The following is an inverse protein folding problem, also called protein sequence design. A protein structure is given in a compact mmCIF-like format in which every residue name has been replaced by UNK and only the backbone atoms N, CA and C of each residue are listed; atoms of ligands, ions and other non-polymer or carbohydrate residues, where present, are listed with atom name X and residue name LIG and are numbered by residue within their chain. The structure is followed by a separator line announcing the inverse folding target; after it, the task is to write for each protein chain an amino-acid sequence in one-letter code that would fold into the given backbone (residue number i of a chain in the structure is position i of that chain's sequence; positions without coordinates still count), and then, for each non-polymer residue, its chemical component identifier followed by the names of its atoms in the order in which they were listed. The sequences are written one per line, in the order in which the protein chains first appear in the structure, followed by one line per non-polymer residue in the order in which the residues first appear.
data_IF_707918546886
#
_entry.id   IF_707918546886
#
_cell.length_a   1.000
_cell.length_b   1.000
_cell.length_c   1.000
_cell.angle_alpha   90.00
_cell.angle_beta   90.00
_cell.angle_gamma   90.00
#
_symmetry.space_group_name_H-M   'P 1'
#
loop_
_entity.id
_entity.type
_entity.pdbx_description
1 polymer ?
#
# COMPACT_ATOMS: atom_id res chain seq x y z
N UNK A 1 -25.96 17.98 -2.68
CA UNK A 1 -26.96 16.91 -2.08
C UNK A 1 -25.48 15.70 -1.64
N UNK A 2 -25.56 15.72 -0.14
CA UNK A 2 -24.36 15.12 0.27
C UNK A 2 -24.96 13.66 0.77
N UNK A 3 -24.77 12.84 0.28
CA UNK A 3 -25.06 11.21 0.14
C UNK A 3 -24.18 11.29 1.63
N UNK A 4 -24.96 10.70 2.68
CA UNK A 4 -25.00 10.01 3.79
C UNK A 4 -24.29 8.62 3.70
N UNK A 5 -22.77 8.76 3.53
CA UNK A 5 -22.13 7.53 3.07
C UNK A 5 -21.61 6.91 4.58
N UNK A 6 -22.15 5.81 4.62
CA UNK A 6 -21.71 4.95 6.03
C UNK A 6 -20.37 4.92 6.57
N UNK A 7 -19.47 5.25 5.66
CA UNK A 7 -18.33 5.34 5.80
C UNK A 7 -17.89 6.51 5.84
N UNK A 8 -17.31 7.68 7.12
CA UNK A 8 -17.23 8.90 6.64
C UNK A 8 -16.00 9.52 5.87
N UNK A 9 -15.45 10.46 6.61
CA UNK A 9 -14.75 11.38 5.32
C UNK A 9 -13.19 10.52 5.72
N UNK A 10 -13.09 9.64 6.32
CA UNK A 10 -11.77 8.53 6.00
C UNK A 10 -11.56 7.42 5.08
N UNK A 11 -13.45 7.61 4.08
CA UNK A 11 -13.13 6.20 3.13
C UNK A 11 -12.62 5.96 2.34
N UNK A 12 -12.13 7.40 1.80
CA UNK A 12 -11.23 7.35 0.62
C UNK A 12 -10.35 7.02 0.77
N UNK A 13 -8.88 7.30 1.46
CA UNK A 13 -7.93 6.54 1.60
C UNK A 13 -8.32 5.15 2.26
N UNK A 14 -9.19 4.94 3.01
CA UNK A 14 -9.25 3.63 2.95
C UNK A 14 -9.38 2.52 1.96
N UNK A 15 -9.99 3.17 0.76
CA UNK A 15 -10.58 2.22 -0.68
C UNK A 15 -9.28 2.36 -1.09
N UNK A 16 -8.08 3.58 -1.03
CA UNK A 16 -6.72 3.37 -1.91
C UNK A 16 -5.84 2.17 -1.19
N UNK A 17 -5.80 2.35 0.45
CA UNK A 17 -5.29 0.98 0.82
C UNK A 17 -5.71 -0.24 0.39
N UNK A 18 -7.44 -0.61 0.12
CA UNK A 18 -7.73 -1.78 0.15
C UNK A 18 -7.30 -1.97 -1.46
N UNK A 19 -7.38 -1.08 -2.66
CA UNK A 19 -7.17 -1.40 -4.09
C UNK A 19 -5.26 -1.92 -3.79
N UNK A 20 -4.75 -1.06 -3.30
CA UNK A 20 -2.62 -0.78 -3.52
C UNK A 20 -2.66 -2.43 -2.59
N UNK A 21 -3.46 -2.95 -1.84
CA UNK A 21 -3.55 -4.41 -0.83
C UNK A 21 -3.75 -5.27 -2.33
N UNK A 22 -4.87 -5.12 -3.19
CA UNK A 22 -4.79 -6.14 -4.09
C UNK A 22 -3.78 -5.93 -5.22
N UNK A 23 -3.27 -4.91 -5.66
CA UNK A 23 -2.24 -4.45 -6.34
C UNK A 23 -0.80 -5.35 -5.82
N UNK A 24 -0.60 -5.11 -4.43
CA UNK A 24 0.38 -6.10 -3.89
C UNK A 24 0.28 -7.22 -3.61
N UNK A 25 -1.16 -7.82 -3.76
CA UNK A 25 -1.24 -9.51 -3.51
C UNK A 25 -0.73 -9.87 -5.15
N UNK A 26 -1.32 -9.56 -6.33
CA UNK A 26 -1.15 -9.96 -7.61
C UNK A 26 0.41 -9.30 -8.00
N UNK A 27 0.86 -8.73 -7.50
CA UNK A 27 2.54 -8.27 -7.52
C UNK A 27 3.33 -9.80 -6.61
N UNK A 28 3.14 -9.58 -5.89
CA UNK A 28 4.01 -11.02 -5.01
C UNK A 28 3.59 -12.06 -5.90
N UNK A 29 2.36 -11.95 -6.19
CA UNK A 29 2.24 -13.42 -6.58
C UNK A 29 2.57 -14.16 -8.13
N UNK A 30 3.23 -12.82 -8.54
CA UNK A 30 3.50 -12.89 -10.13
C UNK A 30 5.36 -12.27 -9.37
N UNK A 31 5.66 -12.08 -8.37
CA UNK A 31 6.96 -11.80 -8.21
C UNK A 31 7.64 -13.14 -8.05
N UNK A 32 6.55 -14.12 -7.07
CA UNK A 32 6.98 -15.08 -6.94
C UNK A 32 7.44 -16.23 -7.36
N UNK A 33 6.26 -16.35 -8.28
CA UNK A 33 6.16 -17.12 -9.38
C UNK A 33 7.15 -17.45 -10.86
N UNK A 34 7.44 -18.94 -11.21
CA UNK A 34 8.28 -18.74 -12.14
C UNK A 34 7.80 -18.97 -13.63
N UNK A 35 6.98 -18.20 -13.53
CA UNK A 35 6.19 -18.05 -15.25
C UNK A 35 6.02 -17.15 -15.53
N UNK A 36 6.94 -16.06 -15.79
CA UNK A 36 6.91 -14.72 -16.23
C UNK A 36 7.19 -14.64 -18.03
N UNK A 37 8.38 -16.09 -18.35
CA UNK A 37 8.38 -15.83 -19.21
C UNK A 37 8.58 -17.53 -19.70
N UNK A 38 8.75 -17.64 -21.09
CA UNK A 38 8.50 -19.52 -21.40
C UNK A 38 10.17 -19.61 -22.51
N UNK A 39 10.96 -20.40 -22.30
CA UNK A 39 11.65 -20.99 -23.45
C UNK A 39 11.10 -21.74 -24.36
N UNK A 40 10.90 -21.82 -25.70
CA UNK A 40 10.00 -22.66 -26.63
C UNK A 40 11.17 -24.14 -27.24
N UNK A 41 12.22 -23.32 -27.30
CA UNK A 41 13.51 -24.20 -27.61
C UNK A 41 13.84 -25.28 -26.56
N UNK A 42 13.77 -24.97 -24.82
CA UNK A 42 13.85 -26.12 -24.36
C UNK A 42 12.82 -26.77 -23.61
N UNK A 43 11.76 -25.92 -23.82
CA UNK A 43 10.19 -26.16 -22.78
C UNK A 43 10.61 -25.83 -21.52
N UNK A 44 11.09 -24.92 -21.12
CA UNK A 44 10.79 -24.68 -19.67
C UNK A 44 10.66 -23.47 -19.50
N UNK A 45 9.67 -22.97 -18.17
CA UNK A 45 9.70 -21.48 -17.57
C UNK A 45 10.55 -21.23 -17.00
N UNK A 46 10.94 -19.51 -16.82
CA UNK A 46 11.42 -19.17 -15.89
C UNK A 46 10.62 -17.76 -15.39
N UNK A 47 10.83 -17.46 -14.23
CA UNK A 47 10.20 -16.29 -13.56
C UNK A 47 11.65 -15.61 -12.96
N UNK A 48 11.46 -14.46 -11.99
CA UNK A 48 12.96 -13.52 -11.54
C UNK A 48 13.48 -14.52 -10.45
N UNK A 49 13.11 -15.93 -9.59
CA UNK A 49 13.65 -16.52 -8.69
C UNK A 49 14.07 -17.41 -8.77
N UNK A 50 13.21 -18.18 -10.03
CA UNK A 50 13.43 -19.76 -10.47
C UNK A 50 13.01 -20.05 -11.43
N UNK A 51 13.53 -21.14 -12.25
CA UNK A 51 13.13 -22.11 -13.35
C UNK A 51 12.14 -23.17 -12.87
N UNK A 52 11.23 -23.59 -13.91
CA UNK A 52 10.33 -24.64 -13.70
C UNK A 52 10.31 -25.45 -15.31
N UNK A 53 10.55 -26.69 -15.08
CA UNK A 53 10.61 -27.73 -15.93
C UNK A 53 9.79 -29.20 -15.96
N UNK A 54 9.00 -29.30 -16.93
CA UNK A 54 8.57 -30.80 -16.59
C UNK A 54 8.76 -31.48 -17.85
N UNK A 55 9.76 -32.47 -17.29
CA UNK A 55 10.50 -33.84 -18.00
C UNK A 55 9.29 -34.54 -18.45
N UNK A 56 8.75 -34.82 -19.77
CA UNK A 56 7.57 -35.87 -20.31
C UNK A 56 8.11 -36.65 -19.84
N UNK A 57 7.59 -37.95 -19.36
CA UNK A 57 8.00 -39.35 -19.38
C UNK A 57 8.59 -40.09 -20.74
N UNK A 58 10.03 -40.40 -20.53
CA UNK A 58 10.11 -40.86 -22.20
C UNK A 58 9.70 -42.39 -22.30
N UNK A 59 8.61 -43.01 -21.03
CA UNK A 59 8.36 -44.08 -21.32
C UNK A 59 6.66 -44.22 -20.95
N UNK A 60 5.95 -44.69 -21.81
CA UNK A 60 4.40 -44.39 -22.32
C UNK A 60 3.95 -45.62 -21.64
N UNK A 61 4.67 -46.21 -20.57
CA UNK A 61 4.20 -47.56 -19.66
C UNK A 61 4.68 -47.17 -18.07
N UNK A 62 5.42 -46.41 -17.69
CA UNK A 62 5.75 -46.16 -16.30
C UNK A 62 5.18 -45.30 -15.39
N UNK A 63 4.26 -45.90 -14.74
CA UNK A 63 3.51 -45.10 -13.81
C UNK A 63 4.21 -43.83 -12.85
N UNK A 64 5.22 -43.97 -13.25
CA UNK A 64 6.56 -42.28 -12.57
C UNK A 64 5.76 -41.39 -13.33
N UNK A 65 5.04 -40.57 -12.18
CA UNK A 65 4.70 -39.00 -11.78
C UNK A 65 5.66 -38.14 -12.53
N UNK A 66 4.98 -37.42 -13.82
CA UNK A 66 5.83 -36.68 -14.78
C UNK A 66 6.05 -35.39 -13.58
N UNK A 67 7.40 -35.76 -13.79
CA UNK A 67 8.73 -35.35 -12.43
C UNK A 67 8.83 -33.33 -12.75
N UNK A 68 8.03 -32.86 -12.02
CA UNK A 68 8.36 -31.17 -12.52
C UNK A 68 9.23 -30.93 -11.41
N UNK A 69 10.33 -30.68 -12.28
CA UNK A 69 11.71 -29.74 -11.53
C UNK A 69 11.67 -28.49 -11.04
N UNK A 70 11.61 -27.55 -10.28
CA UNK A 70 12.24 -26.70 -9.78
C UNK A 70 13.54 -26.12 -9.10
N UNK A 71 13.97 -25.30 -9.93
CA UNK A 71 15.92 -25.01 -9.69
C UNK A 71 15.62 -23.17 -9.13
N UNK A 72 16.40 -22.60 -8.07
CA UNK A 72 16.75 -21.24 -8.28
C UNK A 72 17.90 -21.02 -9.74
N UNK A 73 17.82 -20.13 -10.07
CA UNK A 73 19.07 -19.15 -10.87
C UNK A 73 20.11 -19.69 -10.27
N UNK A 74 21.02 -19.85 -11.04
CA UNK A 74 22.59 -19.75 -10.74
C UNK A 74 22.86 -18.82 -9.93
N UNK A 75 24.01 -18.33 -9.90
CA UNK A 75 24.57 -16.88 -9.47
C UNK A 75 25.19 -16.06 -10.57
N UNK A 76 25.51 -16.82 -11.48
CA UNK A 76 25.93 -16.35 -12.85
C UNK A 76 24.22 -15.63 -13.66
N UNK A 77 24.46 -14.78 -13.68
CA UNK A 77 22.79 -14.90 -13.95
C UNK A 77 22.69 -13.21 -14.78
N UNK A 78 22.46 -13.07 -16.22
CA UNK A 78 22.41 -12.16 -16.87
C UNK A 78 21.88 -10.17 -15.88
N UNK A 79 23.00 -9.40 -16.05
CA UNK A 79 22.56 -8.31 -15.14
C UNK A 79 21.28 -7.43 -15.40
N UNK A 80 20.88 -7.64 -16.19
CA UNK A 80 19.10 -7.40 -16.58
C UNK A 80 18.21 -7.82 -15.36
N UNK A 81 18.69 -8.99 -15.33
CA UNK A 81 17.68 -9.90 -14.32
C UNK A 81 17.79 -9.40 -13.33
N UNK A 82 18.85 -9.10 -12.93
CA UNK A 82 19.44 -8.84 -11.43
C UNK A 82 18.74 -7.19 -11.50
N UNK A 83 18.82 -6.47 -12.12
CA UNK A 83 18.51 -5.20 -12.44
C UNK A 83 16.78 -5.09 -11.75
N UNK A 84 15.97 -5.87 -12.74
CA UNK A 84 14.67 -6.44 -12.77
C UNK A 84 13.87 -6.75 -11.24
N UNK A 85 14.57 -7.58 -10.67
CA UNK A 85 15.13 -7.97 -9.55
C UNK A 85 14.89 -6.92 -8.36
N UNK A 86 15.76 -6.23 -8.67
CA UNK A 86 16.08 -5.09 -7.48
C UNK A 86 14.67 -4.21 -7.63
N UNK A 87 15.09 -3.73 -9.30
CA UNK A 87 13.26 -2.57 -9.25
C UNK A 87 11.88 -3.55 -8.85
N UNK A 88 11.64 -4.62 -9.19
CA UNK A 88 10.96 -5.56 -8.29
C UNK A 88 10.57 -5.56 -6.90
N UNK A 89 11.70 -5.65 -6.32
CA UNK A 89 11.84 -5.68 -4.62
C UNK A 89 11.52 -4.07 -4.13
N UNK A 90 12.22 -3.24 -4.87
CA UNK A 90 11.64 -1.81 -4.33
C UNK A 90 10.49 -1.78 -4.02
N UNK A 91 9.56 -2.26 -5.48
CA UNK A 91 8.35 -1.95 -5.44
C UNK A 91 7.50 -2.37 -4.36
N UNK A 92 8.00 -3.20 -4.31
CA UNK A 92 7.27 -4.68 -2.85
C UNK A 92 7.99 -3.58 -1.66
N UNK A 93 8.84 -3.05 -1.53
CA UNK A 93 8.89 -2.43 -0.11
C UNK A 93 8.02 -0.74 -0.30
N UNK A 94 8.06 -0.53 -1.13
CA UNK A 94 7.57 0.95 -1.24
C UNK A 94 6.16 0.88 -0.88
N UNK A 95 5.35 0.16 -1.26
CA UNK A 95 3.94 -0.34 -1.00
C UNK A 95 3.72 -0.88 -0.23
N UNK A 96 4.87 -1.47 1.05
CA UNK A 96 4.89 -1.96 2.14
C UNK A 96 4.05 -0.58 2.83
N UNK A 97 5.08 0.31 3.53
CA UNK A 97 5.20 1.28 3.66
C UNK A 97 3.54 1.94 3.91
N UNK A 98 3.03 2.51 2.84
CA UNK A 98 1.40 2.78 2.80
C UNK A 98 0.57 2.09 3.42
N UNK A 99 0.76 0.50 3.26
CA UNK A 99 -0.40 -0.48 3.30
C UNK A 99 0.01 -0.41 5.31
N UNK A 100 0.92 -0.78 5.79
CA UNK A 100 1.19 -0.43 7.21
C UNK A 100 1.34 1.00 7.88
N UNK A 101 1.13 1.99 7.74
CA UNK A 101 1.14 3.33 8.25
C UNK A 101 -0.32 3.80 8.04
N UNK A 102 -0.74 3.47 7.02
CA UNK A 102 -1.93 4.29 6.81
C UNK A 102 -3.19 4.12 7.77
N UNK A 103 -3.45 2.51 7.82
CA UNK A 103 -4.39 2.10 8.27
C UNK A 103 -4.21 2.77 9.84
N UNK A 104 -3.20 2.07 10.26
CA UNK A 104 -2.55 2.96 11.66
C UNK A 104 -2.89 4.24 11.88
N UNK A 105 -2.36 4.86 11.02
CA UNK A 105 -2.76 6.34 11.02
C UNK A 105 -3.95 6.73 11.32
N UNK A 106 -5.14 6.28 10.63
CA UNK A 106 -6.52 6.44 10.42
C UNK A 106 -7.30 6.28 11.93
N UNK A 107 -6.49 4.92 12.22
CA UNK A 107 -7.13 4.48 13.75
C UNK A 107 -6.49 5.08 14.95
N UNK A 108 -5.45 5.75 14.53
CA UNK A 108 -4.87 6.25 16.19
C UNK A 108 -4.57 7.95 15.96
N UNK A 109 -4.54 8.30 15.18
CA UNK A 109 -4.10 10.20 14.94
C UNK A 109 -5.06 11.05 14.56
N UNK A 110 -6.24 10.00 14.46
CA UNK A 110 -7.42 11.06 13.84
C UNK A 110 -7.61 12.41 12.97
N UNK A 111 -6.42 12.20 12.07
CA UNK A 111 -5.95 13.51 11.04
C UNK A 111 -4.84 14.15 11.37
N UNK A 112 -4.13 14.27 12.70
CA UNK A 112 -3.03 14.92 12.72
C UNK A 112 -2.18 15.07 11.63
N UNK A 113 -1.63 15.60 11.31
CA UNK A 113 -0.09 15.56 10.12
C UNK A 113 -1.23 14.96 8.69
N UNK A 114 -2.32 15.02 8.08
CA UNK A 114 -2.37 14.05 7.54
C UNK A 114 -2.29 14.80 6.31
N UNK A 115 -1.82 15.63 5.66
CA UNK A 115 -1.53 16.09 4.12
C UNK A 115 -0.09 15.80 4.00
N UNK A 116 0.78 15.62 5.30
CA UNK A 116 2.43 15.43 5.31
C UNK A 116 2.19 13.95 5.51
N UNK A 117 1.85 13.14 6.22
CA UNK A 117 1.62 11.62 6.17
C UNK A 117 0.47 11.31 4.53
N UNK A 118 -0.38 11.27 4.23
CA UNK A 118 -0.86 10.84 3.13
C UNK A 118 0.19 11.59 1.71
N UNK A 119 0.57 12.56 1.80
CA UNK A 119 1.72 13.15 0.80
C UNK A 119 2.58 12.22 0.55
N UNK A 120 3.65 11.56 2.04
CA UNK A 120 4.57 10.94 2.20
C UNK A 120 4.13 9.62 1.22
N UNK A 121 2.99 8.80 1.87
CA UNK A 121 2.41 7.38 1.51
C UNK A 121 2.31 7.74 0.01
N UNK A 122 1.68 8.59 -0.74
CA UNK A 122 0.93 9.26 -2.38
C UNK A 122 2.59 8.86 -2.76
N UNK A 123 3.53 9.49 -2.33
CA UNK A 123 4.84 9.69 -2.87
C UNK A 123 5.77 8.46 -3.40
N UNK A 124 5.54 7.49 -1.69
CA UNK A 124 5.91 6.29 -2.31
C UNK A 124 5.21 4.99 -2.93
N UNK A 125 3.87 5.37 -2.80
CA UNK A 125 3.10 4.65 -3.87
C UNK A 125 3.54 4.65 -5.47
N UNK A 126 3.60 5.89 -5.58
CA UNK A 126 4.38 6.42 -7.22
C UNK A 126 5.26 6.18 -7.35
N UNK A 127 6.37 6.03 -6.47
CA UNK A 127 7.83 5.12 -6.49
C UNK A 127 7.71 3.59 -6.95
N UNK A 128 7.22 3.18 -5.92
CA UNK A 128 6.92 1.85 -6.07
C UNK A 128 6.06 1.46 -7.42
N UNK A 129 5.22 1.90 -8.21
CA UNK A 129 4.61 1.85 -9.28
C UNK A 129 5.76 2.30 -10.59
N UNK A 130 6.32 3.30 -10.13
CA UNK A 130 7.47 3.67 -11.04
C UNK A 130 8.51 2.07 -11.19
N UNK A 131 8.71 1.92 -10.06
CA UNK A 131 9.95 0.77 -10.27
C UNK A 131 9.17 -0.61 -10.28
N UNK A 132 8.05 -0.63 -10.71
CA UNK A 132 7.28 -2.02 -11.15
C UNK A 132 7.26 -1.67 -12.92
N UNK A 133 6.78 -0.44 -12.93
CA UNK A 133 6.50 -0.60 -14.47
C UNK A 133 8.18 -0.66 -15.20
N UNK A 134 9.22 -0.70 -14.63
CA UNK A 134 10.29 0.13 -15.07
C UNK A 134 11.06 -1.27 -15.35
N UNK A 135 10.57 -2.54 -14.14
CA UNK A 135 10.82 -3.57 -14.11
C UNK A 135 10.21 -4.63 -15.41
N UNK A 136 8.65 -4.54 -15.52
CA UNK A 136 8.33 -4.92 -16.27
C UNK A 136 8.42 -4.76 -17.85
N UNK A 137 8.74 -3.32 -18.60
CA UNK A 137 9.27 -3.14 -19.70
C UNK A 137 10.94 -3.71 -19.59
N UNK A 138 11.89 -3.36 -18.42
CA UNK A 138 13.13 -4.33 -19.41
C UNK A 138 12.87 -5.61 -19.43
N UNK A 139 12.20 -6.18 -18.55
CA UNK A 139 12.06 -7.54 -18.52
C UNK A 139 11.19 -7.98 -20.32
N UNK A 140 10.31 -6.88 -20.35
CA UNK A 140 9.47 -7.66 -21.40
C UNK A 140 10.21 -6.81 -23.21
N UNK A 141 11.13 -6.04 -22.66
CA UNK A 141 11.86 -5.91 -24.02
C UNK A 141 13.13 -6.92 -24.11
N UNK A 142 13.53 -7.48 -23.08
CA UNK A 142 14.31 -8.30 -23.58
C UNK A 142 13.91 -10.20 -23.88
N UNK A 143 12.70 -10.20 -23.42
CA UNK A 143 12.07 -11.19 -24.17
C UNK A 143 11.87 -11.06 -25.62
N UNK A 144 11.39 -9.17 -26.03
CA UNK A 144 11.15 -8.56 -27.29
C UNK A 144 12.39 -9.03 -28.36
N UNK A 145 13.28 -8.94 -28.02
CA UNK A 145 14.94 -8.83 -28.48
C UNK A 145 14.97 -10.38 -28.77
N UNK A 146 14.62 -11.56 -27.93
CA UNK A 146 14.96 -12.70 -28.57
C UNK A 146 14.26 -13.63 -28.70
N UNK A 147 14.08 -13.98 -30.10
CA UNK A 147 13.33 -15.23 -30.54
C UNK A 147 12.77 -16.43 -29.95
N UNK A 148 13.57 -17.20 -29.29
CA UNK A 148 13.54 -17.94 -28.79
C UNK A 148 12.46 -18.31 -27.46
N UNK A 149 12.29 -16.62 -26.87
CA UNK A 149 11.65 -16.12 -25.84
C UNK A 149 10.02 -16.13 -26.07
N UNK A 150 9.38 -16.33 -25.16
CA UNK A 150 8.01 -15.85 -24.88
C UNK A 150 7.12 -15.47 -23.64
N UNK A 151 6.21 -14.73 -23.57
CA UNK A 151 5.76 -13.93 -22.49
C UNK A 151 4.71 -14.93 -21.94
N UNK A 152 4.85 -15.15 -20.55
CA UNK A 152 4.44 -16.10 -19.68
C UNK A 152 3.43 -15.43 -18.97
N UNK A 153 2.62 -15.85 -18.28
CA UNK A 153 1.42 -15.42 -17.78
C UNK A 153 1.64 -14.12 -16.29
N UNK A 154 2.75 -14.75 -15.50
CA UNK A 154 2.83 -14.11 -14.79
C UNK A 154 3.28 -12.16 -15.31
N UNK A 155 3.33 -12.00 -16.11
CA UNK A 155 4.12 -10.93 -16.53
C UNK A 155 2.54 -9.66 -16.85
N UNK A 156 2.06 -10.11 -17.84
CA UNK A 156 0.49 -9.69 -17.88
C UNK A 156 0.00 -9.34 -16.11
N UNK A 157 0.19 -10.38 -15.34
CA UNK A 157 -0.44 -10.09 -14.07
C UNK A 157 0.10 -9.36 -13.13
N UNK A 158 2.06 -9.17 -13.68
CA UNK A 158 2.55 -8.23 -12.85
C UNK A 158 2.25 -6.24 -13.55
N UNK A 159 1.65 -6.38 -14.82
CA UNK A 159 1.90 -5.07 -15.24
C UNK A 159 0.04 -4.64 -14.83
N UNK A 160 -0.90 -5.48 -14.97
CA UNK A 160 -2.19 -5.53 -14.43
C UNK A 160 -1.97 -4.88 -12.44
N UNK A 161 -1.34 -5.38 -11.57
CA UNK A 161 -0.85 -4.99 -10.27
C UNK A 161 -0.30 -3.73 -10.45
N UNK A 162 0.32 -3.71 -11.50
CA UNK A 162 1.16 -1.90 -11.49
C UNK A 162 0.10 -0.73 -12.01
N UNK A 163 -0.77 -1.32 -12.81
CA UNK A 163 -2.23 -0.82 -12.72
C UNK A 163 -3.07 -0.44 -12.07
N UNK A 164 -3.22 -1.25 -10.89
CA UNK A 164 -4.11 -1.45 -9.86
C UNK A 164 -3.44 -0.37 -8.86
N UNK A 165 -1.83 -0.60 -8.60
CA UNK A 165 -0.83 0.33 -7.80
C UNK A 165 -0.58 2.02 -8.23
N UNK A 166 -1.14 2.05 -9.67
CA UNK A 166 -1.53 3.64 -10.33
C UNK A 166 -2.82 3.92 -9.80
N UNK A 167 -3.88 3.00 -9.88
CA UNK A 167 -4.89 3.60 -9.50
C UNK A 167 -4.80 4.09 -8.30
N UNK A 168 -4.69 3.41 -6.96
CA UNK A 168 -4.44 3.57 -5.92
C UNK A 168 -3.41 4.76 -5.54
N UNK A 169 -2.35 4.92 -6.50
CA UNK A 169 -1.71 6.37 -6.32
C UNK A 169 -2.83 7.42 -6.86
N UNK A 170 -3.48 7.65 -7.49
CA UNK A 170 -4.23 8.55 -8.01
C UNK A 170 -5.85 9.01 -6.95
N UNK A 171 -5.92 7.48 -6.36
CA UNK A 171 -6.77 7.70 -5.18
C UNK A 171 -6.27 8.59 -3.70
N UNK A 172 -4.66 8.72 -3.12
CA UNK A 172 -4.23 8.71 -2.81
C UNK A 172 -4.13 10.37 -2.68
N UNK A 173 -3.75 10.43 -3.74
CA UNK A 173 -3.25 11.92 -4.28
C UNK A 173 -4.16 12.80 -4.47
N UNK A 174 -5.21 12.47 -4.80
CA UNK A 174 -7.16 13.40 -4.40
C UNK A 174 -7.34 12.88 -3.20
N UNK A 175 -7.06 11.98 -2.43
CA UNK A 175 -6.99 12.55 -0.64
C UNK A 175 -6.39 13.04 -0.10
N UNK A 176 -5.07 13.32 -0.68
CA UNK A 176 -4.10 14.39 -0.50
C UNK A 176 -4.39 15.74 -0.80
N UNK A 177 -5.14 15.88 -2.35
CA UNK A 177 -5.48 17.63 -2.02
C UNK A 177 -7.30 17.77 -1.74
N UNK A 178 -7.91 16.68 -1.51
CA UNK A 178 -9.20 16.96 -0.47
C UNK A 178 -9.23 16.97 0.44
N UNK A 179 -8.67 17.13 1.79
CA UNK A 179 -8.58 17.04 3.11
C UNK A 179 -10.45 16.78 3.58
N UNK A 180 -10.52 15.44 3.91
CA UNK A 180 -11.70 15.59 5.30
C UNK A 180 -11.77 16.33 5.96
N UNK A 181 -13.18 16.65 5.90
CA UNK A 181 -13.64 17.83 6.87
C UNK A 181 -13.75 16.88 8.33
N UNK A 182 -13.01 16.42 9.20
CA UNK A 182 -13.53 16.12 10.22
C UNK A 182 -14.46 16.84 11.21
N UNK A 183 -15.67 16.34 11.43
CA UNK A 183 -16.63 16.79 12.30
C UNK A 183 -15.86 16.82 13.31
N UNK A 184 -15.77 18.15 14.34
CA UNK A 184 -15.43 17.70 15.21
C UNK A 184 -16.73 17.37 16.40
N UNK A 185 -16.44 15.84 16.53
CA UNK A 185 -16.65 15.33 17.84
C UNK A 185 -16.08 15.45 18.82
N UNK A 186 -16.09 15.84 19.89
CA UNK A 186 -15.24 16.00 21.10
C UNK A 186 -15.22 14.76 21.57
N UNK A 187 -14.33 13.62 21.22
CA UNK A 187 -14.71 12.85 21.82
C UNK A 187 -13.02 12.56 23.05
N UNK A 188 -13.66 12.97 23.85
CA UNK A 188 -12.81 13.18 24.95
C UNK A 188 -12.34 11.77 25.62
N UNK A 189 -11.64 10.95 24.98
CA UNK A 189 -11.75 9.60 25.69
C UNK A 189 -10.65 9.29 26.20
N UNK A 190 -9.45 10.10 26.02
CA UNK A 190 -8.59 10.49 27.21
C UNK A 190 -8.08 11.86 27.28
N UNK A 191 -7.66 12.63 28.37
CA UNK A 191 -7.49 13.88 28.57
C UNK A 191 -6.54 14.88 27.30
N UNK A 192 -6.97 13.85 26.18
CA UNK A 192 -6.09 14.78 24.97
C UNK A 192 -7.25 15.25 24.30
N UNK A 193 -7.40 16.66 23.60
CA UNK A 193 -7.74 16.80 22.52
C UNK A 193 -7.07 17.09 20.95
N UNK A 194 -7.06 16.65 19.71
CA UNK A 194 -6.17 16.84 18.68
C UNK A 194 -6.97 17.61 17.81
N UNK A 195 -6.44 18.97 17.61
CA UNK A 195 -6.95 19.92 16.48
C UNK A 195 -6.01 19.78 15.30
N UNK A 196 -7.04 19.20 14.47
CA UNK A 196 -6.69 18.74 12.84
C UNK A 196 -6.03 19.74 12.14
N UNK A 197 -7.10 21.28 12.29
CA UNK A 197 -6.65 22.54 11.46
C UNK A 197 -5.54 23.12 11.63
N UNK A 198 -4.88 23.04 13.11
CA UNK A 198 -3.85 23.40 13.63
C UNK A 198 -2.64 22.84 13.79
N UNK A 199 -3.03 21.11 13.38
CA UNK A 199 -1.70 20.18 13.71
C UNK A 199 -1.22 20.25 15.17
N UNK A 200 -2.26 20.71 16.32
CA UNK A 200 -2.10 20.87 18.01
C UNK A 200 -2.22 19.79 18.61
N UNK A 201 -1.94 19.40 19.28
CA UNK A 201 -2.59 18.33 20.49
C UNK A 201 -2.60 19.01 21.59
N UNK A 202 -3.46 19.16 22.19
CA UNK A 202 -4.15 19.89 23.24
C UNK A 202 -4.53 18.89 24.93
N UNK A 203 -4.14 19.09 25.72
CA UNK A 203 -4.48 18.79 27.25
C UNK A 203 -5.43 19.35 28.01
N UNK A 204 -6.59 18.18 27.59
CA UNK A 204 -7.80 18.74 28.52
C UNK A 204 -7.92 18.45 29.79
N UNK A 205 -7.25 19.17 30.41
CA UNK A 205 -7.39 18.73 32.21
C UNK A 205 -9.05 18.47 32.47
N UNK A 206 -9.30 17.41 32.77
CA UNK A 206 -10.61 17.01 33.67
C UNK A 206 -11.10 18.04 34.70
N UNK A 207 -11.34 18.97 34.61
CA UNK A 207 -11.88 19.50 35.44
C UNK A 207 -13.17 19.04 36.20
N UNK A 208 -12.61 18.37 37.17
CA UNK A 208 -13.81 17.21 37.76
C UNK A 208 -14.75 18.05 38.50
N UNK A 209 -15.88 18.09 38.01
CA UNK A 209 -16.96 18.71 38.50
C UNK A 209 -16.68 18.52 40.00
N UNK A 210 -16.49 19.76 40.81
CA UNK A 210 -16.88 19.32 42.53
C UNK A 210 -18.44 19.52 42.48
N UNK A 211 -19.10 18.41 43.14
CA UNK A 211 -20.61 18.50 43.26
C UNK A 211 -21.06 19.86 44.35
N UNK A 212 -21.49 21.09 42.92
CA UNK A 212 -21.97 21.95 43.35
C UNK A 212 -22.86 22.03 44.73
N UNK A 213 -22.31 22.39 45.75
CA UNK A 213 -22.94 23.11 47.23
C UNK A 213 -23.74 24.01 46.01
N UNK A 214 -25.59 24.08 46.09
CA UNK A 214 -26.22 24.99 46.17
C UNK A 214 -25.92 26.10 46.49
N UNK A 215 -25.62 27.19 45.52
CA UNK A 215 -25.70 28.62 45.77
C UNK A 215 -25.91 29.62 44.61
N UNK A 216 -27.14 29.74 44.58
CA UNK A 216 -27.78 30.72 43.56
C UNK A 216 -26.84 31.26 42.50
N UNK A 217 -27.15 30.88 41.26
CA UNK A 217 -28.00 31.82 40.50
C UNK A 217 -26.57 32.50 39.41
N UNK A 218 -26.23 31.80 38.73
CA UNK A 218 -25.14 32.19 37.72
C UNK A 218 -25.29 31.09 36.72
N UNK A 219 -25.76 31.58 35.12
CA UNK A 219 -25.99 31.18 34.06
C UNK A 219 -24.23 29.99 33.98
N UNK A 220 -23.80 28.94 34.59
CA UNK A 220 -22.14 28.78 33.58
C UNK A 220 -22.53 28.14 31.99
N UNK A 221 -22.62 28.90 30.73
CA UNK A 221 -22.37 28.12 29.87
C UNK A 221 -21.83 26.65 29.56
N UNK A 222 -21.76 25.84 28.92
CA UNK A 222 -20.80 24.75 28.82
C UNK A 222 -20.11 24.90 28.01
N UNK A 223 -18.67 24.59 28.05
CA UNK A 223 -17.36 24.52 27.44
C UNK A 223 -16.57 25.98 27.05
N UNK A 224 -16.08 26.70 28.04
CA UNK A 224 -15.50 27.40 27.42
C UNK A 224 -14.02 26.55 27.42
N UNK A 225 -12.99 26.59 26.33
CA UNK A 225 -11.62 26.58 26.72
C UNK A 225 -10.90 27.55 26.97
N UNK A 226 -10.69 28.03 28.33
CA UNK A 226 -9.26 28.75 28.38
C UNK A 226 -8.28 29.34 27.62
N UNK A 227 -8.25 30.30 27.18
CA UNK A 227 -7.19 30.40 25.93
C UNK A 227 -5.93 31.03 26.39
N UNK A 228 -5.89 31.10 27.96
CA UNK A 228 -4.79 31.05 29.26
C UNK A 228 -3.74 30.00 29.06
N UNK A 229 -4.17 28.61 28.65
CA UNK A 229 -3.60 27.59 29.15
C UNK A 229 -2.72 27.28 27.62
N UNK A 230 -2.20 28.47 26.81
CA UNK A 230 -1.38 28.40 25.65
C UNK A 230 0.13 28.73 25.78
N UNK A 231 0.36 27.31 26.61
CA UNK A 231 2.21 27.14 27.10
C UNK A 231 2.60 27.61 25.85
N UNK A 232 3.84 28.54 25.75
CA UNK A 232 4.80 28.84 24.64
C UNK A 232 5.90 27.39 25.05
N UNK A 233 5.46 26.39 24.13
CA UNK A 233 6.86 25.66 24.13
C UNK A 233 6.95 25.29 22.72
#
# INVERSE_FOLDING_TARGET
MASKGILGAASIPFIGCVTLLLAMILHILSFASPFWAEDKDEDFDFGLWRSYRCIPDQDPGSLAEEGCYRWNHHWDVADWLNAVRALESLAVIFWAIPLVILPVYIYVALGLYYRCLLGTMTAFTLLGVGCSIAGVIVFGVEIGDNSGLSVSWCLPVCAAGAGLGLIAFIIFLVSTCKRPKFKHERHFVSGFYVDPDRNRMYVVENVEQVPSTPRNGVTISPGQVNPAVVGEY
#
